data_IF_398358989540
#
_entry.id   IF_398358989540
#
_cell.length_a   1.000
_cell.length_b   1.000
_cell.length_c   1.000
_cell.angle_alpha   90.00
_cell.angle_beta   90.00
_cell.angle_gamma   90.00
#
_symmetry.space_group_name_H-M   'P 1'
#
loop_
_entity.id
_entity.type
_entity.pdbx_description
1 polymer ?
#
# COMPACT_ATOMS: atom_id res chain seq x y z
N UNK A 1 2.46 -1.75 26.72
CA UNK A 1 2.69 -1.26 25.41
C UNK A 1 2.77 0.04 25.12
N UNK A 2 4.44 0.32 24.80
CA UNK A 2 4.19 1.80 24.67
C UNK A 2 4.27 2.17 23.15
N UNK A 3 2.72 1.73 22.47
CA UNK A 3 2.50 2.61 21.32
C UNK A 3 2.37 3.90 20.80
N UNK A 4 3.72 4.57 20.16
CA UNK A 4 3.46 6.34 19.64
C UNK A 4 3.67 6.78 21.40
N UNK A 5 4.30 6.12 22.07
CA UNK A 5 4.17 7.11 23.66
C UNK A 5 5.63 8.04 23.34
N UNK A 6 5.79 9.65 23.96
CA UNK A 6 6.71 10.18 23.99
C UNK A 6 7.59 10.12 24.92
N UNK A 7 8.84 10.19 24.95
CA UNK A 7 9.45 10.48 26.12
C UNK A 7 10.21 12.04 26.08
N UNK A 8 10.32 12.76 27.31
CA UNK A 8 10.95 13.94 27.45
C UNK A 8 12.08 13.87 27.96
N UNK A 9 13.33 14.33 27.49
CA UNK A 9 14.30 14.73 28.20
C UNK A 9 14.21 16.55 28.56
N UNK A 10 14.67 16.63 29.65
CA UNK A 10 14.35 17.54 30.79
C UNK A 10 15.91 17.77 31.42
N UNK A 11 15.81 19.22 31.88
CA UNK A 11 16.31 19.25 33.22
C UNK A 11 15.84 19.80 34.16
N UNK A 12 16.31 18.79 35.65
CA UNK A 12 15.61 19.21 36.78
C UNK A 12 16.89 18.92 37.58
N UNK A 13 16.57 19.89 38.45
CA UNK A 13 17.62 20.02 39.60
C UNK A 13 19.16 20.35 39.30
N UNK A 14 19.22 21.07 37.89
CA UNK A 14 20.54 21.14 37.64
C UNK A 14 20.99 20.10 37.10
N UNK A 15 20.32 18.90 36.89
CA UNK A 15 21.10 17.64 36.10
C UNK A 15 19.84 17.24 35.02
N UNK A 16 20.44 16.56 34.26
CA UNK A 16 19.32 15.95 33.09
C UNK A 16 18.65 14.73 33.68
N UNK A 17 17.09 14.78 33.27
CA UNK A 17 16.18 13.83 33.44
C UNK A 17 15.56 13.54 32.60
N UNK A 18 14.92 12.35 32.49
CA UNK A 18 13.83 11.50 31.60
C UNK A 18 12.60 11.51 31.89
N UNK A 19 11.66 12.35 31.77
CA UNK A 19 9.88 11.64 31.73
C UNK A 19 9.65 10.51 31.38
N UNK A 20 9.65 9.44 31.73
CA UNK A 20 8.87 8.05 31.17
C UNK A 20 7.44 8.44 31.37
N UNK A 21 6.55 8.21 30.57
CA UNK A 21 5.04 8.46 30.31
C UNK A 21 4.65 6.99 31.48
N UNK A 22 3.65 7.14 31.73
CA UNK A 22 2.89 6.83 32.55
C UNK A 22 3.83 6.40 34.12
N UNK A 23 4.96 7.20 34.21
CA UNK A 23 5.61 6.85 35.16
C UNK A 23 6.15 8.24 35.80
N UNK A 24 7.29 8.18 37.02
CA UNK A 24 7.47 9.33 37.23
C UNK A 24 8.82 10.20 36.64
N UNK A 25 9.73 11.12 36.72
CA UNK A 25 10.44 11.84 35.94
C UNK A 25 12.23 11.07 36.63
N UNK A 26 12.69 10.78 35.76
CA UNK A 26 14.09 10.17 36.52
C UNK A 26 15.43 10.72 36.35
N UNK A 27 16.03 11.68 37.50
CA UNK A 27 17.40 12.50 37.18
C UNK A 27 17.95 11.05 36.75
N UNK A 28 19.10 11.64 35.74
CA UNK A 28 20.75 10.87 35.15
C UNK A 28 21.55 11.48 36.28
N UNK A 29 22.40 10.11 36.37
CA UNK A 29 23.64 10.20 36.84
C UNK A 29 24.34 10.97 35.83
N UNK A 30 25.71 11.40 35.82
CA UNK A 30 26.71 11.75 34.60
C UNK A 30 26.62 10.47 34.19
N UNK A 31 27.39 10.59 32.71
CA UNK A 31 27.80 9.37 31.91
C UNK A 31 28.89 8.91 32.15
N UNK A 32 29.03 7.85 32.37
CA UNK A 32 29.95 6.67 32.16
C UNK A 32 30.86 6.84 31.22
N UNK A 33 32.07 5.98 30.82
CA UNK A 33 32.92 6.10 30.12
C UNK A 33 32.47 5.48 28.67
N UNK A 34 31.32 5.09 28.52
CA UNK A 34 30.34 4.29 27.40
C UNK A 34 29.67 5.49 27.18
N UNK A 35 29.17 6.80 27.44
CA UNK A 35 28.07 7.38 26.85
C UNK A 35 27.23 6.94 27.77
N UNK A 36 26.74 6.40 29.24
CA UNK A 36 25.69 5.83 29.70
C UNK A 36 25.23 6.74 30.65
N UNK A 37 24.20 7.35 30.76
CA UNK A 37 23.70 7.78 31.83
C UNK A 37 22.59 7.22 32.27
N UNK A 38 23.18 6.49 33.99
CA UNK A 38 22.31 5.73 34.66
C UNK A 38 21.52 6.72 35.09
N UNK A 39 20.01 6.31 35.77
CA UNK A 39 18.97 6.73 36.12
C UNK A 39 19.57 6.98 37.92
N UNK A 40 19.43 8.18 38.54
CA UNK A 40 20.14 8.55 40.00
C UNK A 40 19.65 7.50 41.23
N UNK A 41 18.28 6.81 41.06
CA UNK A 41 17.45 5.66 41.91
C UNK A 41 17.99 4.34 41.50
N UNK A 42 18.64 4.39 40.42
CA UNK A 42 18.88 2.42 40.16
C UNK A 42 19.75 2.67 38.91
N UNK A 43 20.90 1.64 39.42
CA UNK A 43 21.91 1.31 38.26
C UNK A 43 21.53 0.20 37.18
N UNK A 44 20.28 -0.23 37.20
CA UNK A 44 19.80 -1.25 35.95
C UNK A 44 19.45 -0.47 35.11
N UNK A 45 18.99 0.70 35.02
CA UNK A 45 18.30 1.30 34.04
C UNK A 45 19.12 2.83 33.71
N UNK A 46 19.47 2.62 32.35
CA UNK A 46 20.81 3.72 31.84
C UNK A 46 20.12 4.11 30.72
N UNK A 47 20.12 5.48 29.53
CA UNK A 47 19.93 6.20 28.61
C UNK A 47 21.86 6.63 28.07
N UNK A 48 21.30 6.64 26.77
CA UNK A 48 22.51 6.82 25.76
C UNK A 48 21.42 8.07 24.65
N UNK A 49 22.65 8.87 24.22
CA UNK A 49 22.24 9.65 22.98
C UNK A 49 22.57 9.30 21.72
N UNK A 50 22.01 8.88 21.08
CA UNK A 50 22.70 8.54 19.73
C UNK A 50 23.03 9.83 18.61
N UNK A 51 23.97 9.98 18.02
CA UNK A 51 23.99 11.57 17.69
C UNK A 51 24.80 10.93 15.62
N UNK A 52 24.23 12.31 15.22
CA UNK A 52 24.99 12.51 13.38
C UNK A 52 26.44 12.84 13.71
N UNK A 53 26.66 12.84 12.28
CA UNK A 53 28.15 12.90 11.81
C UNK A 53 28.45 14.77 12.34
N UNK A 54 27.14 15.80 12.40
CA UNK A 54 27.41 17.34 13.04
C UNK A 54 27.39 16.81 14.90
N UNK A 55 27.47 15.78 15.08
CA UNK A 55 26.94 15.73 16.82
C UNK A 55 25.76 16.47 16.98
N UNK A 56 24.99 16.24 16.41
CA UNK A 56 23.32 16.33 16.71
C UNK A 56 22.70 15.32 17.07
N UNK A 57 21.97 15.40 18.53
CA UNK A 57 21.64 14.03 19.14
C UNK A 57 20.13 13.61 18.31
N UNK A 58 20.05 12.96 17.61
CA UNK A 58 19.14 12.32 16.94
C UNK A 58 18.08 11.25 17.53
N UNK A 59 18.44 10.68 18.82
CA UNK A 59 17.58 9.64 18.87
C UNK A 59 18.18 9.53 20.52
N UNK A 60 17.37 8.97 20.98
CA UNK A 60 17.77 8.06 22.73
C UNK A 60 17.65 6.70 22.57
N UNK A 61 18.75 5.88 23.46
CA UNK A 61 18.63 4.41 24.07
C UNK A 61 18.44 4.63 25.43
N UNK A 62 17.47 3.82 25.51
CA UNK A 62 16.69 3.09 27.20
C UNK A 62 17.78 1.70 27.16
N UNK A 63 18.33 1.40 28.10
CA UNK A 63 18.95 0.27 28.17
C UNK A 63 18.40 -0.54 29.47
N UNK A 64 17.55 -1.45 29.71
CA UNK A 64 16.34 -1.96 30.90
C UNK A 64 16.49 -3.56 30.60
N UNK A 65 16.72 -3.86 31.50
CA UNK A 65 16.58 -5.58 31.90
C UNK A 65 16.97 -6.66 30.46
N UNK A 66 18.30 -5.78 30.04
CA UNK A 66 19.11 -6.64 29.08
C UNK A 66 18.44 -5.86 27.60
N UNK A 67 17.48 -5.78 27.85
CA UNK A 67 17.07 -4.82 26.46
C UNK A 67 17.57 -3.19 26.20
N UNK A 68 17.90 -3.09 24.29
CA UNK A 68 17.95 -1.81 23.97
C UNK A 68 16.67 -1.46 23.53
N UNK A 69 16.20 -0.15 23.70
CA UNK A 69 15.01 0.37 23.25
C UNK A 69 15.39 1.39 22.47
N UNK A 70 15.41 1.69 21.27
CA UNK A 70 15.30 2.86 20.50
C UNK A 70 14.53 3.69 20.42
N UNK A 71 15.03 5.19 20.86
CA UNK A 71 13.69 5.99 20.63
C UNK A 71 14.60 7.25 19.90
N UNK A 72 14.12 7.40 18.56
CA UNK A 72 14.35 8.02 17.55
C UNK A 72 13.42 9.59 18.19
N UNK A 73 14.17 10.85 17.88
CA UNK A 73 14.18 12.01 18.52
C UNK A 73 12.66 12.40 17.41
N UNK A 74 11.50 12.83 18.01
CA UNK A 74 10.66 12.97 17.11
C UNK A 74 10.76 14.59 16.41
N UNK A 75 10.70 14.35 14.84
CA UNK A 75 10.61 15.04 13.51
C UNK A 75 11.59 14.68 13.21
N UNK A 76 13.11 14.03 14.00
CA UNK A 76 14.37 13.52 12.68
C UNK A 76 13.54 12.27 12.31
N UNK A 77 14.01 12.57 10.72
CA UNK A 77 13.90 11.24 9.84
C UNK A 77 14.80 9.94 9.88
N UNK A 78 15.27 8.49 10.31
CA UNK A 78 16.17 7.95 9.99
C UNK A 78 15.97 7.89 9.00
N UNK A 79 17.56 7.67 8.14
CA UNK A 79 17.80 7.62 6.52
C UNK A 79 18.00 5.88 6.73
N UNK A 80 17.66 5.37 4.93
CA UNK A 80 17.62 3.77 4.92
C UNK A 80 18.85 3.55 5.22
N UNK A 81 19.13 2.43 6.12
CA UNK A 81 20.50 1.84 5.99
C UNK A 81 20.64 0.97 4.15
N UNK A 82 18.89 0.13 4.07
CA UNK A 82 19.27 -0.33 3.33
C UNK A 82 18.23 0.26 2.23
N UNK A 83 18.31 0.11 0.71
CA UNK A 83 17.08 1.03 -0.30
C UNK A 83 16.18 0.02 0.09
N UNK A 84 14.97 1.04 0.06
CA UNK A 84 13.70 0.56 0.58
C UNK A 84 12.83 -0.08 -0.19
N UNK A 85 13.46 -0.09 -2.03
CA UNK A 85 13.25 -0.74 -3.03
C UNK A 85 13.36 -2.51 -2.95
N UNK A 86 14.51 -2.10 -2.29
CA UNK A 86 15.67 -3.91 -2.02
C UNK A 86 15.00 -4.77 -0.91
N UNK A 87 14.49 -4.22 0.10
CA UNK A 87 13.73 -4.65 1.09
C UNK A 87 12.27 -5.23 0.68
N UNK A 88 11.40 -4.45 -0.21
CA UNK A 88 10.27 -5.08 -0.90
C UNK A 88 10.41 -6.42 -0.94
N UNK A 89 11.39 -7.20 -1.49
CA UNK A 89 11.04 -9.07 -1.69
C UNK A 89 10.90 -9.29 -0.10
N UNK A 90 11.02 -9.03 1.07
CA UNK A 90 11.10 -9.20 2.30
C UNK A 90 9.55 -8.91 2.76
N UNK A 91 8.82 -8.24 2.54
CA UNK A 91 7.78 -7.73 2.84
C UNK A 91 6.19 -9.01 2.93
N UNK A 92 5.25 -8.98 3.69
CA UNK A 92 4.63 -10.16 4.00
C UNK A 92 4.72 -11.08 5.21
N UNK A 93 3.48 -12.05 5.05
CA UNK A 93 3.23 -12.68 6.63
C UNK A 93 3.77 -13.62 6.25
N UNK A 94 4.63 -14.23 7.69
CA UNK A 94 4.82 -15.59 7.67
C UNK A 94 4.49 -16.24 8.90
N UNK A 95 4.05 -17.48 8.50
CA UNK A 95 3.03 -18.13 9.80
C UNK A 95 4.42 -20.00 10.38
N UNK A 96 4.42 -19.32 11.25
CA UNK A 96 4.58 -20.50 12.22
C UNK A 96 3.96 -21.56 12.70
N UNK A 97 3.63 -23.08 12.33
CA UNK A 97 2.62 -23.78 13.34
C UNK A 97 3.47 -24.10 14.29
N UNK A 98 4.55 -23.85 14.52
CA UNK A 98 5.05 -24.78 16.10
C UNK A 98 4.88 -23.23 17.25
N UNK A 99 4.86 -22.45 16.51
CA UNK A 99 4.61 -21.12 17.98
C UNK A 99 3.07 -21.02 17.35
N UNK A 100 2.83 -21.25 16.47
CA UNK A 100 0.96 -21.04 16.19
C UNK A 100 0.39 -19.19 15.95
N UNK A 101 1.64 -18.59 15.78
CA UNK A 101 1.62 -17.12 15.24
C UNK A 101 2.13 -17.37 13.60
N UNK A 102 1.64 -16.01 13.52
CA UNK A 102 1.68 -15.34 12.33
C UNK A 102 2.24 -14.34 12.32
N UNK A 103 3.79 -13.50 11.83
CA UNK A 103 4.42 -12.81 11.88
C UNK A 103 4.24 -11.75 10.81
N UNK A 104 4.20 -10.27 10.66
CA UNK A 104 4.58 -9.40 9.58
C UNK A 104 5.67 -8.86 9.30
N UNK A 105 6.26 -8.79 8.38
CA UNK A 105 7.47 -8.08 7.84
C UNK A 105 7.05 -7.06 7.35
N UNK A 106 7.32 -5.98 7.54
CA UNK A 106 7.13 -4.25 7.00
C UNK A 106 7.95 -3.74 6.87
N UNK A 107 8.09 -2.09 6.75
CA UNK A 107 8.87 -1.27 6.58
C UNK A 107 8.60 -0.25 7.74
N UNK A 108 9.48 0.22 8.80
CA UNK A 108 9.24 1.15 10.12
C UNK A 108 10.77 2.03 10.22
N UNK A 109 10.12 2.87 10.17
CA UNK A 109 11.74 3.94 9.89
C UNK A 109 12.79 3.56 9.17
N UNK A 110 12.33 3.56 7.94
CA UNK A 110 13.34 3.21 6.82
C UNK A 110 13.54 2.09 7.21
N UNK A 111 13.29 0.94 7.88
CA UNK A 111 14.18 0.16 8.33
C UNK A 111 13.33 -1.47 8.38
N UNK A 112 13.74 -2.79 8.14
CA UNK A 112 13.12 -3.63 8.06
C UNK A 112 12.75 -3.78 9.57
N UNK A 113 11.22 -4.36 9.61
CA UNK A 113 11.00 -4.87 11.24
C UNK A 113 10.00 -5.99 11.02
N UNK A 114 9.78 -5.96 12.14
CA UNK A 114 8.34 -7.76 12.54
C UNK A 114 7.90 -7.31 13.35
N UNK A 115 6.35 -7.41 13.14
CA UNK A 115 5.09 -6.68 14.06
C UNK A 115 4.68 -8.73 14.62
N UNK A 116 4.75 -8.56 15.69
CA UNK A 116 4.58 -10.16 16.06
C UNK A 116 3.12 -9.91 17.01
N UNK A 117 2.19 -10.62 16.54
CA UNK A 117 1.24 -10.72 17.09
C UNK A 117 1.08 -10.54 18.92
N UNK A 118 0.46 -9.25 19.37
CA UNK A 118 0.40 -9.20 20.60
C UNK A 118 1.58 -8.59 20.97
N UNK A 119 2.37 -7.99 20.74
CA UNK A 119 3.71 -7.76 21.09
C UNK A 119 4.06 -6.02 20.70
N UNK A 120 5.55 -5.74 20.44
CA UNK A 120 5.58 -4.17 19.86
C UNK A 120 6.44 -4.61 18.15
N UNK A 121 6.54 -3.40 17.17
CA UNK A 121 7.29 -4.15 16.45
C UNK A 121 9.05 -3.45 16.58
N UNK A 122 9.17 -4.72 16.09
CA UNK A 122 10.75 -4.30 16.49
C UNK A 122 11.76 -4.21 15.23
N UNK A 123 12.52 -3.20 15.28
CA UNK A 123 13.40 -3.04 13.98
C UNK A 123 14.68 -3.90 13.84
N UNK A 124 15.01 -4.20 12.87
CA UNK A 124 16.38 -5.32 12.44
C UNK A 124 17.46 -4.07 12.10
N UNK A 125 18.82 -4.81 12.53
CA UNK A 125 19.95 -4.30 11.32
C UNK A 125 19.96 -5.03 10.49
N UNK A 126 20.32 -4.74 9.10
CA UNK A 126 20.87 -5.16 8.02
C UNK A 126 21.75 -6.14 8.38
N UNK A 127 21.75 -7.40 7.54
CA UNK A 127 22.26 -8.63 7.27
C UNK A 127 23.61 -8.91 7.79
N UNK A 128 23.96 -9.55 8.85
CA UNK A 128 25.71 -9.60 8.36
C UNK A 128 26.26 -10.52 6.57
N UNK A 129 26.94 -10.94 6.48
CA UNK A 129 27.71 -11.87 5.60
C UNK A 129 26.89 -12.98 5.64
N UNK A 130 26.97 -13.73 6.96
CA UNK A 130 26.17 -14.61 6.55
C UNK A 130 24.52 -14.67 6.69
N UNK A 131 24.07 -13.55 5.88
CA UNK A 131 22.60 -13.54 5.63
C UNK A 131 21.55 -13.65 7.18
N UNK A 132 22.59 -13.09 8.16
CA UNK A 132 21.51 -12.94 9.54
C UNK A 132 21.24 -11.84 10.08
N UNK A 133 19.56 -11.25 9.92
CA UNK A 133 19.12 -10.34 10.62
C UNK A 133 19.15 -10.75 12.03
N UNK A 134 19.57 -9.52 12.94
CA UNK A 134 19.88 -9.12 14.43
C UNK A 134 18.63 -8.36 14.57
N UNK A 135 17.95 -8.48 15.90
CA UNK A 135 16.71 -7.68 16.47
C UNK A 135 17.83 -6.13 17.17
N UNK A 136 16.93 -5.23 16.81
CA UNK A 136 18.15 -4.17 17.31
C UNK A 136 17.71 -4.30 18.90
N UNK A 137 16.38 -4.91 18.88
CA UNK A 137 16.02 -4.77 21.07
C UNK A 137 16.96 -5.58 21.48
N UNK A 138 17.81 -6.67 20.93
CA UNK A 138 18.73 -7.92 21.41
C UNK A 138 18.99 -8.81 20.50
N UNK A 139 20.87 -8.81 20.80
CA UNK A 139 21.43 -9.82 19.69
C UNK A 139 20.61 -11.21 20.32
N UNK A 140 20.17 -11.48 21.25
CA UNK A 140 19.56 -13.15 21.65
C UNK A 140 18.49 -13.48 20.57
N UNK A 141 17.70 -12.17 19.89
CA UNK A 141 16.90 -12.35 18.41
C UNK A 141 17.80 -12.43 17.50
N UNK A 142 17.60 -13.38 16.44
CA UNK A 142 17.94 -13.31 14.80
C UNK A 142 16.92 -13.77 13.70
N UNK A 143 17.25 -13.72 12.64
CA UNK A 143 15.86 -14.78 11.56
C UNK A 143 17.33 -14.43 10.71
N UNK A 144 16.95 -15.21 9.79
CA UNK A 144 17.34 -15.34 8.44
C UNK A 144 16.35 -15.67 6.92
N UNK A 145 15.69 -14.80 5.95
CA UNK A 145 15.14 -15.38 5.30
C UNK A 145 15.85 -16.56 4.32
N UNK A 146 15.10 -16.87 3.91
CA UNK A 146 15.41 -18.21 3.20
C UNK A 146 14.86 -18.39 1.91
N UNK A 147 15.63 -17.80 0.49
CA UNK A 147 15.79 -17.60 -0.83
C UNK A 147 15.30 -18.49 -1.62
N UNK A 148 14.53 -18.84 -2.57
CA UNK A 148 14.51 -19.64 -3.61
C UNK A 148 15.80 -19.55 -4.77
N UNK A 149 15.85 -20.14 -5.82
CA UNK A 149 16.46 -19.84 -6.66
C UNK A 149 16.18 -18.87 -7.80
N UNK A 150 15.37 -18.34 -7.83
CA UNK A 150 14.84 -17.05 -8.82
C UNK A 150 14.92 -15.88 -8.21
N UNK A 151 15.19 -15.95 -6.88
CA UNK A 151 15.01 -14.76 -5.95
C UNK A 151 13.93 -14.08 -4.90
N UNK A 152 13.02 -15.42 -4.93
CA UNK A 152 12.03 -15.38 -3.72
C UNK A 152 11.76 -15.36 -2.91
N UNK A 153 11.42 -14.90 -1.88
CA UNK A 153 11.73 -15.48 -0.55
C UNK A 153 10.70 -16.31 -0.16
N UNK A 154 10.87 -17.46 -0.01
CA UNK A 154 9.66 -18.35 0.34
C UNK A 154 9.43 -18.62 2.06
N UNK A 155 10.07 -18.16 3.13
CA UNK A 155 10.29 -18.42 4.57
C UNK A 155 11.04 -17.70 5.25
N UNK A 156 10.95 -17.40 6.33
CA UNK A 156 12.26 -16.85 7.07
C UNK A 156 12.46 -17.70 8.51
N UNK A 157 13.28 -18.19 8.67
CA UNK A 157 13.98 -18.89 10.11
C UNK A 157 14.02 -17.65 11.07
N UNK A 158 13.32 -18.10 12.28
CA UNK A 158 13.36 -17.20 13.58
C UNK A 158 14.08 -17.75 14.41
N UNK A 159 15.84 -17.20 15.27
CA UNK A 159 16.21 -18.21 15.99
C UNK A 159 16.24 -17.14 17.84
N UNK A 160 15.65 -17.78 18.22
CA UNK A 160 15.49 -17.97 20.13
C UNK A 160 16.01 -18.69 20.98
N UNK A 161 16.57 -18.47 21.93
CA UNK A 161 17.05 -18.89 22.95
C UNK A 161 18.09 -20.60 22.27
N UNK A 162 18.66 -20.64 21.34
CA UNK A 162 19.09 -21.69 20.87
C UNK A 162 18.33 -22.61 20.17
N UNK A 163 17.00 -21.98 19.62
CA UNK A 163 15.96 -23.03 19.21
C UNK A 163 15.97 -22.13 17.37
N UNK A 164 15.72 -23.20 16.56
CA UNK A 164 15.35 -22.18 15.35
C UNK A 164 13.90 -22.94 15.06
N UNK A 165 12.65 -21.47 14.50
CA UNK A 165 11.46 -21.94 14.12
C UNK A 165 11.24 -21.34 12.42
N UNK A 166 10.73 -21.94 11.88
CA UNK A 166 10.92 -22.25 10.03
C UNK A 166 9.27 -22.07 10.44
N UNK A 167 9.28 -20.40 9.35
CA UNK A 167 8.28 -19.81 9.25
C UNK A 167 7.88 -19.24 7.55
N UNK A 168 7.10 -20.70 6.99
CA UNK A 168 7.12 -20.42 5.68
C UNK A 168 5.90 -19.04 5.43
N UNK A 169 6.58 -18.55 3.92
CA UNK A 169 5.61 -17.21 4.03
C UNK A 169 4.15 -17.63 3.29
N UNK A 170 3.26 -17.23 3.97
CA UNK A 170 1.70 -17.04 3.97
C UNK A 170 1.78 -16.22 2.58
N UNK A 171 0.99 -17.00 1.10
CA UNK A 171 0.35 -16.35 0.62
C UNK A 171 -0.04 -15.53 1.07
N UNK A 172 0.17 -14.57 0.70
CA UNK A 172 -0.82 -12.76 0.95
C UNK A 172 -1.79 -12.91 -0.42
N UNK A 173 -3.22 -13.19 -0.48
CA UNK A 173 -4.02 -11.96 -1.52
C UNK A 173 -3.17 -10.98 -2.23
N UNK A 174 -2.29 -11.27 -3.64
CA UNK A 174 -2.02 -10.58 -4.54
C UNK A 174 -3.09 -9.81 -4.49
N UNK A 175 -2.86 -8.63 -5.16
CA UNK A 175 -3.87 -7.57 -6.27
C UNK A 175 -3.93 -8.30 -7.31
N UNK A 176 -5.13 -8.69 -7.96
CA UNK A 176 -5.30 -9.13 -9.53
C UNK A 176 -4.14 -8.13 -10.15
N UNK A 177 -3.67 -8.81 -11.63
CA UNK A 177 -2.37 -8.02 -12.30
C UNK A 177 -3.71 -7.33 -13.08
N UNK A 178 -3.52 -6.27 -13.86
CA UNK A 178 -3.97 -5.77 -15.10
C UNK A 178 -4.82 -6.73 -16.59
N UNK A 179 -3.59 -7.80 -16.33
CA UNK A 179 -3.94 -8.80 -17.26
C UNK A 179 -5.27 -9.77 -16.75
N UNK A 180 -5.24 -10.00 -15.74
CA UNK A 180 -6.77 -10.43 -15.02
C UNK A 180 -7.53 -9.69 -14.76
N UNK A 181 -7.26 -8.55 -14.71
CA UNK A 181 -9.03 -7.16 -14.58
C UNK A 181 -9.19 -7.38 -16.03
N UNK A 182 -8.24 -7.50 -17.05
CA UNK A 182 -8.68 -7.83 -18.44
C UNK A 182 -9.07 -9.03 -18.69
N UNK A 183 -8.89 -10.06 -18.43
CA UNK A 183 -9.51 -11.12 -18.56
C UNK A 183 -10.90 -11.57 -18.45
N UNK A 184 -11.07 -10.97 -16.74
CA UNK A 184 -12.72 -10.67 -16.69
C UNK A 184 -13.61 -9.88 -16.87
N UNK A 185 -13.63 -8.91 -18.17
CA UNK A 185 -14.18 -8.39 -19.34
C UNK A 185 -14.48 -9.16 -20.21
N UNK A 186 -13.96 -10.64 -20.53
CA UNK A 186 -14.57 -11.57 -21.55
C UNK A 186 -14.71 -11.10 -23.09
N UNK A 187 -13.51 -10.27 -23.46
CA UNK A 187 -13.82 -9.25 -24.20
C UNK A 187 -14.00 -10.01 -26.00
N UNK A 188 -13.58 -10.91 -26.09
CA UNK A 188 -13.65 -12.02 -27.04
C UNK A 188 -15.45 -12.76 -26.58
N UNK A 189 -15.95 -13.32 -25.54
CA UNK A 189 -16.82 -13.71 -25.47
C UNK A 189 -17.87 -12.86 -26.02
N UNK A 190 -17.90 -11.55 -25.73
CA UNK A 190 -18.70 -10.17 -25.53
C UNK A 190 -18.64 -10.08 -26.99
N UNK A 191 -17.86 -9.87 -27.63
CA UNK A 191 -17.62 -9.61 -28.98
C UNK A 191 -17.88 -10.78 -30.08
N UNK A 192 -17.93 -12.18 -29.56
CA UNK A 192 -18.76 -13.48 -30.22
C UNK A 192 -20.33 -13.22 -29.77
N UNK A 193 -20.77 -12.69 -28.67
CA UNK A 193 -22.23 -12.54 -28.22
C UNK A 193 -23.07 -11.67 -28.89
N UNK A 194 -22.12 -10.51 -29.34
CA UNK A 194 -22.61 -9.05 -30.01
C UNK A 194 -22.46 -9.36 -31.73
N UNK A 195 -21.94 -10.48 -32.27
CA UNK A 195 -21.88 -11.23 -33.31
C UNK A 195 -22.93 -12.25 -33.60
N UNK A 196 -23.60 -12.81 -32.69
CA UNK A 196 -24.77 -13.65 -32.74
C UNK A 196 -25.83 -12.85 -32.30
N UNK A 197 -25.94 -11.40 -31.53
CA UNK A 197 -26.90 -10.83 -31.63
C UNK A 197 -26.71 -10.40 -33.12
N UNK A 198 -27.48 -10.73 -33.96
CA UNK A 198 -27.68 -10.38 -35.40
C UNK A 198 -28.37 -9.20 -35.34
N UNK A 199 -29.81 -8.64 -36.21
CA UNK A 199 -30.60 -7.59 -36.22
C UNK A 199 -31.13 -7.52 -34.96
N UNK A 200 -31.09 -6.14 -34.24
CA UNK A 200 -31.97 -5.85 -33.23
C UNK A 200 -32.10 -4.51 -33.19
N UNK A 201 -33.22 -4.37 -32.49
CA UNK A 201 -34.07 -3.20 -31.82
C UNK A 201 -34.02 -2.78 -30.65
N UNK A 202 -34.28 -1.57 -30.21
CA UNK A 202 -34.23 -1.39 -29.14
C UNK A 202 -35.12 0.29 -28.99
N UNK A 203 -36.08 0.15 -28.37
CA UNK A 203 -37.15 1.20 -27.64
C UNK A 203 -37.00 1.56 -26.61
N UNK A 204 -37.41 2.75 -26.61
CA UNK A 204 -36.65 3.70 -25.01
C UNK A 204 -37.31 4.94 -24.93
N UNK A 205 -37.22 5.41 -23.99
CA UNK A 205 -37.42 6.98 -23.54
C UNK A 205 -36.19 7.69 -23.36
N UNK A 206 -36.28 8.96 -24.08
CA UNK A 206 -35.03 9.75 -23.62
C UNK A 206 -35.40 11.11 -22.96
N UNK A 207 -34.60 11.14 -21.74
CA UNK A 207 -35.05 12.80 -21.48
C UNK A 207 -33.35 13.51 -21.59
N UNK A 208 -33.83 14.66 -22.11
CA UNK A 208 -33.10 15.49 -22.64
C UNK A 208 -33.39 16.97 -21.06
N UNK A 209 -32.08 16.42 -19.96
CA UNK A 209 -31.90 17.10 -18.88
C UNK A 209 -32.16 18.89 -19.03
N UNK A 210 -31.28 19.13 -20.13
CA UNK A 210 -30.18 20.48 -20.09
C UNK A 210 -31.74 21.21 -20.96
N UNK A 211 -32.45 20.39 -21.84
CA UNK A 211 -33.48 21.35 -22.51
C UNK A 211 -35.07 21.27 -21.92
N UNK A 212 -34.91 20.07 -20.87
CA UNK A 212 -36.02 19.55 -20.26
C UNK A 212 -37.09 19.08 -20.79
N UNK A 213 -36.92 18.52 -22.56
CA UNK A 213 -37.22 17.69 -23.26
C UNK A 213 -37.58 16.25 -23.08
N UNK A 214 -38.44 16.06 -23.68
CA UNK A 214 -39.10 14.14 -23.12
C UNK A 214 -39.41 13.93 -24.65
N UNK A 215 -39.03 13.03 -24.54
CA UNK A 215 -39.17 11.95 -26.04
C UNK A 215 -38.95 10.46 -26.12
N UNK A 216 -39.05 9.82 -26.79
CA UNK A 216 -38.89 8.33 -27.76
C UNK A 216 -38.23 8.43 -28.48
N UNK A 217 -37.43 7.04 -28.11
CA UNK A 217 -36.53 6.30 -29.34
C UNK A 217 -36.53 5.19 -29.75
N UNK A 218 -36.04 5.28 -31.04
CA UNK A 218 -35.62 3.42 -31.55
C UNK A 218 -34.85 3.62 -32.17
N UNK A 219 -33.59 2.55 -31.85
CA UNK A 219 -32.45 2.52 -32.16
C UNK A 219 -32.55 0.49 -33.05
N UNK A 220 -32.35 0.84 -34.68
CA UNK A 220 -32.18 -0.73 -35.37
C UNK A 220 -30.51 -0.79 -35.47
N UNK A 221 -30.48 -1.84 -35.15
CA UNK A 221 -28.67 -1.78 -35.84
C UNK A 221 -28.93 -3.48 -36.14
N UNK A 222 -27.97 -3.38 -37.11
CA UNK A 222 -28.03 -4.97 -38.58
C UNK A 222 -26.49 -4.85 -38.75
N UNK A 223 -25.42 -4.73 -37.59
CA UNK A 223 -24.52 -4.80 -37.79
C UNK A 223 -23.48 -3.66 -36.84
N UNK A 224 -22.04 -3.47 -36.96
CA UNK A 224 -21.14 -2.63 -36.10
C UNK A 224 -21.15 -1.43 -36.89
N UNK A 225 -21.55 -1.05 -38.40
CA UNK A 225 -21.19 -0.30 -39.17
C UNK A 225 -22.90 0.31 -39.69
N UNK A 226 -23.87 -0.78 -39.65
CA UNK A 226 -24.98 -0.63 -39.73
C UNK A 226 -26.47 0.14 -38.68
N UNK A 227 -26.72 1.19 -38.83
CA UNK A 227 -27.91 1.44 -37.31
C UNK A 227 -28.70 2.35 -38.02
N UNK A 228 -29.89 2.80 -37.44
CA UNK A 228 -31.08 3.59 -37.57
C UNK A 228 -31.06 4.19 -36.16
N UNK A 229 -31.37 5.39 -35.77
CA UNK A 229 -32.05 5.88 -34.62
C UNK A 229 -33.16 6.84 -34.79
N UNK A 230 -34.07 6.90 -34.45
CA UNK A 230 -35.59 7.58 -34.89
C UNK A 230 -35.43 8.29 -33.33
N UNK A 231 -35.35 9.63 -33.15
CA UNK A 231 -36.01 10.16 -32.16
C UNK A 231 -37.12 10.83 -31.96
N UNK A 232 -38.12 10.71 -31.29
CA UNK A 232 -38.90 11.85 -31.68
C UNK A 232 -39.27 12.41 -30.15
N UNK A 233 -39.59 13.76 -29.66
CA UNK A 233 -39.61 14.46 -29.19
C UNK A 233 -40.96 15.51 -29.14
N UNK A 234 -42.12 14.79 -29.83
CA UNK A 234 -43.72 15.53 -29.69
C UNK A 234 -43.54 16.44 -31.19
N UNK A 235 -44.05 17.34 -29.88
CA UNK A 235 -43.95 18.66 -30.37
C UNK A 235 -42.85 19.46 -30.73
N UNK A 236 -42.11 19.02 -30.43
CA UNK A 236 -40.36 20.27 -30.16
C UNK A 236 -39.81 19.27 -31.53
N UNK A 237 -40.44 18.24 -32.30
CA UNK A 237 -39.71 17.77 -33.22
C UNK A 237 -39.42 16.56 -33.11
N UNK A 238 -38.18 15.85 -34.24
CA UNK A 238 -38.11 14.47 -34.13
C UNK A 238 -36.56 14.92 -35.22
N UNK A 239 -35.99 13.64 -34.60
CA UNK A 239 -34.51 13.61 -35.79
C UNK A 239 -34.04 12.02 -35.91
N UNK A 240 -33.59 11.96 -36.72
CA UNK A 240 -33.62 10.73 -37.26
C UNK A 240 -31.76 10.70 -38.30
N UNK A 241 -31.05 9.84 -37.81
CA UNK A 241 -29.85 9.25 -38.24
C UNK A 241 -29.94 7.69 -38.58
N UNK A 242 -29.65 7.58 -39.85
CA UNK A 242 -29.25 6.36 -40.12
C UNK A 242 -27.50 6.28 -41.04
N UNK A 243 -27.29 5.00 -40.84
CA UNK A 243 -25.45 4.73 -41.20
C UNK A 243 -25.77 3.60 -41.43
N UNK A 244 -25.11 2.81 -42.98
CA UNK A 244 -25.19 1.83 -43.99
C UNK A 244 -23.66 1.60 -44.39
N UNK A 245 -22.72 1.30 -43.35
CA UNK A 245 -21.33 1.67 -43.90
C UNK A 245 -20.89 2.49 -44.39
N UNK A 246 -20.62 3.01 -45.08
CA UNK A 246 -20.13 4.15 -46.01
C UNK A 246 -20.64 4.82 -46.44
N UNK A 247 -22.08 5.29 -46.06
CA UNK A 247 -23.24 5.76 -46.06
C UNK A 247 -23.77 6.40 -44.67
N UNK A 248 -23.98 7.22 -45.04
CA UNK A 248 -24.75 7.85 -43.29
C UNK A 248 -25.72 9.39 -43.95
N UNK A 249 -27.04 8.93 -43.45
CA UNK A 249 -28.02 10.51 -43.23
C UNK A 249 -28.22 10.75 -42.23
N UNK A 250 -28.37 12.46 -41.99
CA UNK A 250 -28.95 12.77 -41.23
C UNK A 250 -30.64 13.79 -41.52
N UNK A 251 -31.62 13.31 -41.17
CA UNK A 251 -32.76 14.00 -41.49
C UNK A 251 -33.52 14.54 -40.13
N UNK A 252 -34.09 16.14 -39.95
CA UNK A 252 -34.66 16.15 -38.29
C UNK A 252 -35.37 17.24 -38.60
N UNK A 253 -36.25 17.65 -37.69
CA UNK A 253 -37.37 18.86 -37.65
C UNK A 253 -36.54 20.40 -37.75
N UNK A 254 -35.21 20.15 -37.35
CA UNK A 254 -34.51 21.51 -36.91
C UNK A 254 -33.20 21.85 -38.37
N UNK A 255 -32.91 21.23 -39.04
CA UNK A 255 -32.80 21.30 -40.47
C UNK A 255 -33.27 20.33 -41.77
N UNK A 256 -32.09 20.50 -42.78
CA UNK A 256 -32.63 20.10 -44.17
C UNK A 256 -31.76 18.82 -44.29
N UNK A 257 -32.54 17.97 -44.94
CA UNK A 257 -32.06 16.51 -44.80
C UNK A 257 -30.51 16.65 -45.59
N UNK A 258 -29.47 15.40 -44.85
CA UNK A 258 -28.23 15.69 -45.48
C UNK A 258 -27.82 14.59 -45.65
N UNK A 259 -26.54 14.19 -46.09
CA UNK A 259 -26.01 13.13 -46.41
C UNK A 259 -24.43 13.33 -45.95
N UNK A 260 -24.43 12.68 -45.34
CA UNK A 260 -22.84 12.88 -44.43
C UNK A 260 -21.67 12.41 -45.47
N UNK A 261 -20.79 13.76 -45.68
CA UNK A 261 -19.36 13.01 -46.48
C UNK A 261 -18.45 13.76 -45.51
N UNK A 262 -17.43 12.92 -45.77
CA UNK A 262 -16.38 13.48 -45.26
C UNK A 262 -16.20 13.01 -43.93
N UNK A 263 -15.32 14.14 -42.97
CA UNK A 263 -15.37 14.20 -41.66
C UNK A 263 -16.30 13.86 -40.56
N UNK A 264 -18.07 14.40 -41.28
CA UNK A 264 -19.06 14.22 -40.79
C UNK A 264 -19.55 12.91 -41.03
N UNK A 265 -18.89 12.00 -42.15
CA UNK A 265 -19.02 9.96 -42.35
C UNK A 265 -18.15 9.72 -40.88
N UNK A 266 -16.91 9.95 -40.88
CA UNK A 266 -15.96 9.57 -39.79
C UNK A 266 -16.58 9.45 -38.66
N UNK A 267 -16.97 10.38 -38.57
CA UNK A 267 -17.69 11.28 -37.12
C UNK A 267 -19.05 10.07 -36.79
N UNK A 268 -19.89 9.46 -37.39
CA UNK A 268 -21.17 8.79 -37.56
C UNK A 268 -20.60 7.37 -37.27
#
# INVERSE_FOLDING_TARGET
>A
SFKDTEFTVLVQNDRLAVDVPGQQIYELKEPDEEGKWYFAISDEVAVSFDRDANDNVIGMKMYQAGYTFELPKKGIEIAPEIPLDELQKYLGSYHSEELGITAEVLIQNNRLAIDWPGEMVYELYPPDEEGIWVFRISDDFTLRFNEAPDGQIESLTYYQAGKEFLMPRVEGKRLPTVEEILALRDTDGRKAALKEMRDYQVNGTIHSVQSGVRGTFSLYVGGIDQYRVDSDYGKYGYGRTAVNGDQAWVESSFGPFDELHGKFLEQA
#
